data_IF_967044685391
#
_entry.id   IF_967044685391
#
_cell.length_a   1.000
_cell.length_b   1.000
_cell.length_c   1.000
_cell.angle_alpha   90.00
_cell.angle_beta   90.00
_cell.angle_gamma   90.00
#
_symmetry.space_group_name_H-M   'P 1'
#
loop_
_entity.id
_entity.type
_entity.pdbx_description
1 polymer ?
#
# COMPACT_ATOMS: atom_id res chain seq x y z
N UNK A 1 25.98 0.26 24.42
CA UNK A 1 26.51 1.03 25.52
C UNK A 1 25.67 2.58 24.60
N UNK A 2 26.35 3.26 23.87
CA UNK A 2 25.90 4.45 23.46
C UNK A 2 24.59 4.91 23.21
N UNK A 3 23.87 4.68 22.52
CA UNK A 3 22.46 4.76 22.50
C UNK A 3 21.42 4.23 23.52
N UNK A 4 21.93 3.38 24.28
CA UNK A 4 21.29 3.43 25.77
C UNK A 4 21.37 4.71 25.87
N UNK A 5 22.77 5.15 26.31
CA UNK A 5 23.21 6.35 26.90
C UNK A 5 22.46 7.45 26.49
N UNK A 6 22.31 7.47 25.81
CA UNK A 6 21.57 8.54 24.82
C UNK A 6 22.20 9.07 23.82
N UNK A 7 23.32 8.86 23.57
CA UNK A 7 24.65 9.36 23.05
C UNK A 7 23.92 8.71 21.28
N UNK A 8 24.05 9.99 20.57
CA UNK A 8 24.46 9.56 18.92
C UNK A 8 25.46 8.67 18.67
N UNK A 9 25.14 7.60 17.44
CA UNK A 9 26.35 6.27 16.92
C UNK A 9 26.70 7.04 15.98
N UNK A 10 27.94 6.75 15.56
CA UNK A 10 28.61 7.05 14.21
C UNK A 10 28.49 6.24 13.12
N UNK A 11 28.53 6.90 11.90
CA UNK A 11 28.44 6.03 10.56
C UNK A 11 28.58 4.74 10.65
N UNK A 12 29.80 4.68 11.04
CA UNK A 12 30.91 3.46 11.05
C UNK A 12 29.70 2.49 11.99
N UNK A 13 29.47 3.51 13.50
CA UNK A 13 28.96 2.43 14.09
C UNK A 13 27.43 1.60 13.75
N UNK A 14 27.11 2.33 13.15
CA UNK A 14 25.19 2.18 12.81
C UNK A 14 26.20 0.94 11.57
N UNK A 15 26.58 1.09 10.65
CA UNK A 15 27.08 0.17 9.59
C UNK A 15 27.55 -1.26 10.15
N UNK A 16 28.40 -1.37 11.25
CA UNK A 16 29.07 -2.72 12.15
C UNK A 16 27.95 -3.59 12.37
N UNK A 17 27.03 -2.54 13.00
CA UNK A 17 25.81 -3.53 13.77
C UNK A 17 25.09 -3.86 12.80
N UNK A 18 24.44 -2.83 11.40
CA UNK A 18 23.65 -3.10 10.29
C UNK A 18 24.50 -4.94 9.78
N UNK A 19 25.78 -4.33 9.17
CA UNK A 19 26.43 -5.72 8.54
C UNK A 19 26.89 -7.27 9.39
N UNK A 20 27.13 -6.45 10.18
CA UNK A 20 27.64 -8.02 11.45
C UNK A 20 26.27 -8.38 11.65
N UNK A 21 24.69 -8.28 12.13
CA UNK A 21 24.26 -8.69 11.98
C UNK A 21 23.27 -9.35 11.10
N UNK A 22 22.81 -8.34 9.73
CA UNK A 22 22.99 -9.48 8.37
C UNK A 22 24.14 -10.60 7.99
N UNK A 23 25.12 -10.36 8.21
CA UNK A 23 25.96 -11.58 8.20
C UNK A 23 26.33 -12.62 9.50
N UNK A 24 25.08 -12.46 10.31
CA UNK A 24 25.07 -13.52 11.47
C UNK A 24 26.30 -13.19 12.66
N UNK A 25 26.85 -12.34 12.57
CA UNK A 25 27.93 -12.28 13.49
C UNK A 25 27.52 -11.13 14.89
N UNK A 26 26.46 -10.87 15.02
CA UNK A 26 26.07 -10.27 15.71
C UNK A 26 24.88 -11.10 16.20
N UNK A 27 24.52 -11.81 17.51
CA UNK A 27 23.19 -12.28 17.66
C UNK A 27 22.19 -11.59 18.42
N UNK A 28 20.93 -12.43 17.72
CA UNK A 28 19.77 -11.42 17.93
C UNK A 28 19.10 -10.87 19.04
N UNK A 29 19.83 -11.33 20.72
CA UNK A 29 19.11 -10.94 21.88
C UNK A 29 20.41 -9.21 21.72
N UNK A 30 21.47 -9.39 20.94
CA UNK A 30 22.18 -8.23 21.42
C UNK A 30 21.63 -7.01 20.10
N UNK A 31 21.14 -7.69 19.08
CA UNK A 31 20.11 -6.69 18.29
C UNK A 31 18.94 -6.29 18.77
N UNK A 32 18.33 -6.80 19.37
CA UNK A 32 17.29 -6.57 20.52
C UNK A 32 17.14 -5.54 21.08
N UNK A 33 18.70 -5.58 21.78
CA UNK A 33 18.91 -4.98 22.86
C UNK A 33 19.44 -3.47 22.26
N UNK A 34 19.74 -3.29 20.82
CA UNK A 34 20.16 -2.04 20.02
C UNK A 34 18.56 -1.76 20.15
N UNK A 35 17.50 -2.30 18.82
CA UNK A 35 16.36 -2.03 18.85
C UNK A 35 15.72 -1.53 19.36
N UNK A 36 15.90 -2.10 20.92
CA UNK A 36 14.93 -1.05 22.12
C UNK A 36 15.64 0.09 22.73
N UNK A 37 17.14 -0.41 22.47
CA UNK A 37 17.76 1.45 22.70
C UNK A 37 17.15 2.39 21.71
N UNK A 38 17.20 2.20 20.44
CA UNK A 38 16.63 2.92 19.40
C UNK A 38 14.94 3.38 19.65
N UNK A 39 14.54 2.57 19.55
CA UNK A 39 13.10 2.96 20.28
C UNK A 39 12.35 3.46 21.69
N UNK A 40 13.63 3.57 22.96
CA UNK A 40 13.22 4.70 23.70
C UNK A 40 14.37 5.86 23.55
N UNK A 41 15.25 5.97 22.81
CA UNK A 41 15.99 6.92 22.41
C UNK A 41 15.32 7.75 21.23
N UNK A 42 15.29 7.11 20.63
CA UNK A 42 15.56 7.58 19.18
C UNK A 42 16.86 7.46 18.29
N UNK A 43 16.43 8.32 16.95
CA UNK A 43 17.51 8.29 16.18
C UNK A 43 17.76 9.79 15.45
N UNK A 44 18.45 10.92 15.54
CA UNK A 44 18.34 11.86 15.30
C UNK A 44 18.02 11.59 13.28
N UNK A 45 18.18 12.74 12.50
CA UNK A 45 18.21 12.41 10.86
C UNK A 45 19.20 11.88 10.13
N UNK A 46 20.74 12.34 10.89
CA UNK A 46 21.52 11.74 10.18
C UNK A 46 21.70 10.35 10.44
N UNK A 47 21.48 9.62 11.81
CA UNK A 47 21.31 8.57 12.10
C UNK A 47 20.49 7.54 11.41
N UNK A 48 19.30 8.28 11.00
CA UNK A 48 18.13 7.23 10.45
C UNK A 48 18.66 7.83 9.12
N UNK A 49 19.26 8.42 8.34
CA UNK A 49 19.72 8.24 7.14
C UNK A 49 20.79 6.95 7.03
N UNK A 50 21.85 7.12 8.31
CA UNK A 50 22.97 6.12 7.90
C UNK A 50 22.38 4.52 8.53
N UNK A 51 21.29 4.82 8.89
CA UNK A 51 20.87 3.49 9.19
C UNK A 51 20.26 2.70 8.08
N UNK A 52 19.41 3.99 7.33
CA UNK A 52 18.70 3.21 5.83
C UNK A 52 19.54 2.97 4.86
N UNK A 53 20.50 4.04 4.74
CA UNK A 53 21.84 3.53 3.92
C UNK A 53 22.70 1.95 3.95
N UNK A 54 23.10 2.21 5.56
CA UNK A 54 23.28 0.62 6.18
C UNK A 54 22.22 -1.03 5.45
N UNK A 55 21.09 -0.42 5.38
CA UNK A 55 20.42 -1.57 5.76
C UNK A 55 20.11 -1.63 3.88
N UNK A 56 19.76 -0.92 3.00
CA UNK A 56 19.74 -0.81 1.10
C UNK A 56 21.29 -1.53 1.60
N UNK A 57 22.67 -0.97 1.71
CA UNK A 57 23.55 -1.70 1.26
C UNK A 57 23.82 -3.13 1.43
N UNK A 58 23.07 -3.05 2.85
CA UNK A 58 22.77 -4.80 3.35
C UNK A 58 22.73 -6.00 1.88
N UNK A 59 21.75 -5.53 1.04
CA UNK A 59 21.76 -6.31 -0.28
C UNK A 59 21.84 -5.93 -1.61
N UNK A 60 21.19 -6.28 -2.23
CA UNK A 60 20.94 -5.37 -4.18
C UNK A 60 20.30 -4.42 -4.39
N UNK A 61 20.59 -4.04 -4.93
CA UNK A 61 20.10 -2.28 -5.62
C UNK A 61 19.38 -2.81 -6.75
N UNK A 62 18.79 -2.30 -7.18
CA UNK A 62 18.03 -2.31 -8.30
C UNK A 62 18.64 -1.30 -9.31
N UNK A 63 19.56 -1.59 -10.81
CA UNK A 63 19.88 -0.75 -11.48
C UNK A 63 18.66 -0.56 -12.81
N UNK A 64 18.17 0.99 -12.95
CA UNK A 64 17.53 0.97 -13.45
C UNK A 64 18.47 2.40 -14.64
N UNK A 65 19.47 2.18 -14.87
CA UNK A 65 20.41 3.27 -15.45
C UNK A 65 19.94 3.11 -16.93
N UNK A 66 20.18 1.60 -16.97
CA UNK A 66 19.53 1.32 -18.72
C UNK A 66 17.93 1.71 -19.01
N UNK A 67 17.02 1.85 -18.34
CA UNK A 67 15.77 2.02 -18.32
C UNK A 67 15.38 3.59 -18.99
N UNK A 68 15.22 4.03 -19.79
CA UNK A 68 14.81 5.27 -20.53
C UNK A 68 13.54 5.89 -19.74
N UNK A 69 13.85 7.51 -19.48
CA UNK A 69 12.71 7.89 -18.79
C UNK A 69 13.28 8.68 -17.36
N UNK A 70 11.99 9.06 -16.77
CA UNK A 70 11.87 9.33 -15.02
C UNK A 70 11.42 7.94 -14.80
N UNK A 71 12.06 7.52 -13.69
CA UNK A 71 11.64 6.47 -12.91
C UNK A 71 10.72 6.55 -11.86
N UNK A 72 9.77 6.49 -11.11
CA UNK A 72 9.06 6.39 -10.06
C UNK A 72 8.63 5.36 -9.22
N UNK A 73 8.46 5.73 -8.06
CA UNK A 73 8.19 4.41 -7.28
C UNK A 73 6.52 4.83 -6.16
N UNK A 74 5.43 4.27 -6.48
CA UNK A 74 4.98 4.77 -4.96
C UNK A 74 4.75 3.60 -3.64
N UNK A 75 5.04 4.05 -2.81
CA UNK A 75 4.78 3.66 -1.33
C UNK A 75 3.52 3.55 -0.26
N UNK A 76 2.38 3.07 -0.29
CA UNK A 76 1.78 3.45 0.83
C UNK A 76 2.22 2.93 2.43
N UNK A 77 1.93 3.02 3.42
CA UNK A 77 1.87 2.66 4.89
C UNK A 77 0.94 1.37 5.17
N UNK A 78 0.48 0.95 4.00
CA UNK A 78 -0.56 -0.12 4.12
C UNK A 78 -2.11 0.37 5.02
N UNK A 79 -3.45 -0.29 4.48
CA UNK A 79 -4.60 -0.34 5.19
C UNK A 79 -5.45 -1.50 4.28
N UNK A 80 -6.85 -0.92 4.78
CA UNK A 80 -7.80 -2.05 4.31
C UNK A 80 -8.41 -1.37 2.61
N UNK A 81 -8.66 -1.94 1.96
CA UNK A 81 -9.06 -2.31 0.45
C UNK A 81 -7.85 -0.98 -0.49
N UNK A 82 -6.79 -1.64 -0.07
CA UNK A 82 -5.87 -0.31 -0.64
C UNK A 82 -5.44 -1.27 -1.98
N UNK A 83 -6.33 -0.47 -3.11
CA UNK A 83 -5.66 -0.70 -4.54
C UNK A 83 -5.13 0.19 -5.00
N UNK A 84 -5.13 1.34 -4.42
CA UNK A 84 -4.43 2.48 -5.24
C UNK A 84 -3.45 2.45 -6.10
N UNK A 85 -2.23 1.07 -6.15
CA UNK A 85 -1.34 0.66 -7.00
C UNK A 85 -1.86 -0.04 -8.54
N UNK A 86 -3.21 -0.26 -8.81
CA UNK A 86 -3.98 -1.17 -9.74
C UNK A 86 -4.42 0.34 -10.78
N UNK A 87 -4.79 1.37 -10.30
CA UNK A 87 -5.29 2.41 -10.47
C UNK A 87 -4.41 3.29 -11.45
N UNK A 88 -3.29 3.96 -10.09
CA UNK A 88 -2.64 5.23 -9.98
C UNK A 88 -1.34 4.35 -11.38
N UNK A 89 -0.72 3.32 -10.93
CA UNK A 89 0.20 2.91 -12.02
C UNK A 89 0.07 3.22 -13.03
N UNK A 90 -1.24 2.33 -13.65
CA UNK A 90 -1.25 2.38 -14.83
C UNK A 90 -1.87 3.87 -15.82
N UNK A 91 -2.42 4.88 -14.76
CA UNK A 91 -2.60 6.41 -15.33
C UNK A 91 -1.06 6.90 -15.24
N UNK A 92 0.19 7.01 -14.63
CA UNK A 92 1.04 7.59 -14.62
C UNK A 92 2.17 6.87 -15.59
N UNK A 93 1.98 5.82 -15.66
CA UNK A 93 2.70 4.65 -16.60
C UNK A 93 2.10 4.99 -18.57
N UNK A 94 0.85 5.21 -18.44
CA UNK A 94 0.52 5.63 -20.06
C UNK A 94 0.97 7.21 -20.16
N UNK A 95 1.41 7.85 -19.59
CA UNK A 95 2.10 9.60 -19.49
C UNK A 95 3.26 9.34 -19.49
N UNK A 96 3.97 8.09 -20.16
CA UNK A 96 5.56 7.94 -19.93
C UNK A 96 5.95 7.99 -18.33
N UNK A 97 5.77 8.06 -17.63
CA UNK A 97 6.31 7.28 -16.35
C UNK A 97 6.94 6.22 -15.91
N UNK A 98 8.19 5.76 -15.70
CA UNK A 98 8.42 4.20 -15.93
C UNK A 98 8.05 4.02 -14.25
N UNK A 99 7.28 3.01 -14.27
CA UNK A 99 6.85 2.40 -12.56
C UNK A 99 7.26 1.31 -12.29
N UNK A 100 8.83 1.21 -11.73
CA UNK A 100 9.51 -0.49 -11.26
C UNK A 100 9.06 -0.59 -10.06
N UNK A 101 7.94 -1.36 -9.78
CA UNK A 101 7.56 -1.39 -8.24
C UNK A 101 7.48 -2.93 -7.58
N UNK A 102 8.42 -3.33 -6.10
CA UNK A 102 8.30 -3.88 -6.08
C UNK A 102 7.10 -4.30 -4.74
N UNK A 103 6.59 -5.10 -4.34
CA UNK A 103 5.57 -5.26 -3.72
C UNK A 103 5.05 -6.38 -2.56
N UNK A 104 4.82 -6.29 -2.14
CA UNK A 104 4.07 -7.49 -0.73
C UNK A 104 2.61 -7.92 -0.42
N UNK A 105 2.65 -9.20 0.18
CA UNK A 105 1.73 -10.19 0.39
C UNK A 105 0.90 -9.53 1.58
N UNK A 106 -0.69 -9.40 1.21
CA UNK A 106 -1.39 -9.07 2.84
C UNK A 106 -0.64 -10.16 3.71
N UNK A 107 -1.37 -9.61 4.85
CA UNK A 107 -1.53 -10.37 6.39
C UNK A 107 -1.87 -9.82 7.41
N UNK A 108 -2.66 -10.50 8.16
CA UNK A 108 -3.56 -9.84 8.94
C UNK A 108 -4.81 -9.19 8.32
N UNK A 109 -4.96 -7.88 8.87
CA UNK A 109 -6.07 -7.31 8.41
C UNK A 109 -6.42 -6.08 7.17
N UNK A 110 -4.57 -6.33 6.72
CA UNK A 110 -4.44 -5.64 5.15
C UNK A 110 -4.33 -6.77 4.38
N UNK A 111 -4.75 -5.89 2.88
CA UNK A 111 -4.54 -6.71 1.59
C UNK A 111 -3.31 -6.63 1.05
N UNK A 112 -2.96 -7.64 0.11
CA UNK A 112 -1.30 -7.57 -0.79
C UNK A 112 -1.20 -7.23 -2.19
N UNK A 113 -0.63 -6.19 -2.44
CA UNK A 113 -1.04 -5.78 -3.99
C UNK A 113 -0.90 -6.90 -5.14
N UNK A 114 0.07 -7.78 -4.13
CA UNK A 114 0.28 -9.17 -4.80
C UNK A 114 -0.66 -10.46 -4.85
N UNK A 115 -1.43 -10.18 -4.01
CA UNK A 115 -2.61 -11.08 -4.00
C UNK A 115 -3.53 -10.87 -4.75
N UNK A 116 -4.10 -9.48 -5.13
CA UNK A 116 -4.87 -8.85 -5.75
C UNK A 116 -4.44 -9.15 -7.09
N UNK A 117 -2.95 -8.92 -8.07
CA UNK A 117 -2.81 -9.19 -8.88
C UNK A 117 -2.59 -10.45 -9.31
N UNK A 118 -2.58 -11.81 -8.23
CA UNK A 118 -2.66 -12.73 -8.49
C UNK A 118 -4.45 -13.48 -8.85
N UNK A 119 -5.09 -12.75 -8.08
CA UNK A 119 -6.60 -13.09 -8.44
C UNK A 119 -6.25 -12.75 -10.12
N UNK A 120 -5.54 -12.34 -11.29
CA UNK A 120 -6.05 -11.99 -12.19
C UNK A 120 -5.58 -13.61 -13.30
N UNK A 121 -6.07 -14.38 -13.87
CA UNK A 121 -5.68 -15.46 -14.50
C UNK A 121 -4.69 -15.74 -15.28
N UNK A 122 -3.44 -16.95 -14.92
CA UNK A 122 -1.86 -16.57 -15.19
C UNK A 122 -1.33 -15.95 -14.96
N UNK A 123 -1.78 -14.39 -13.71
CA UNK A 123 -0.67 -13.48 -13.70
C UNK A 123 0.38 -13.86 -13.12
N UNK A 124 1.77 -13.60 -13.24
CA UNK A 124 3.22 -13.94 -12.35
C UNK A 124 3.37 -12.60 -11.99
N UNK A 125 3.61 -13.19 -10.52
CA UNK A 125 4.27 -12.11 -10.10
C UNK A 125 6.34 -12.24 -9.23
N UNK A 126 6.43 -13.17 -10.14
CA UNK A 126 7.73 -13.67 -10.22
C UNK A 126 8.47 -13.87 -11.31
N UNK A 127 9.30 -12.69 -11.48
CA UNK A 127 9.46 -11.88 -12.65
C UNK A 127 11.32 -12.27 -12.35
N UNK A 128 12.09 -12.97 -13.33
CA UNK A 128 13.74 -12.52 -13.48
C UNK A 128 13.72 -11.46 -13.75
N UNK A 129 15.13 -10.93 -13.00
CA UNK A 129 15.29 -9.38 -13.52
C UNK A 129 15.13 -8.91 -14.58
N UNK A 130 15.58 -9.66 -15.41
CA UNK A 130 16.51 -9.29 -16.56
C UNK A 130 14.39 -8.96 -17.55
N UNK A 131 13.71 -10.08 -17.29
CA UNK A 131 12.16 -9.93 -17.86
C UNK A 131 11.57 -8.08 -16.91
N UNK A 132 11.77 -8.61 -16.09
CA UNK A 132 11.68 -6.94 -14.80
C UNK A 132 12.17 -5.83 -15.66
N UNK A 133 13.25 -5.80 -15.77
CA UNK A 133 13.50 -4.23 -16.39
C UNK A 133 13.37 -4.23 -18.12
N UNK A 134 13.12 -5.08 -18.88
CA UNK A 134 12.53 -5.21 -20.11
C UNK A 134 11.29 -4.51 -20.40
N UNK A 135 10.45 -5.33 -19.27
CA UNK A 135 8.59 -4.94 -19.22
C UNK A 135 8.90 -3.37 -18.30
N UNK A 136 9.48 -2.71 -17.47
CA UNK A 136 10.05 -1.76 -17.14
C UNK A 136 10.27 -0.60 -18.33
N UNK A 137 10.98 -0.72 -19.27
CA UNK A 137 11.08 -0.17 -19.90
C UNK A 137 10.03 0.09 -20.95
N UNK A 138 9.95 -1.23 -21.55
CA UNK A 138 9.46 -1.72 -23.10
C UNK A 138 7.29 -0.83 -22.66
N UNK A 139 7.39 -1.73 -21.56
CA UNK A 139 5.68 -1.41 -21.34
C UNK A 139 5.57 -0.39 -20.53
N UNK A 140 6.31 0.13 -19.73
CA UNK A 140 6.48 1.50 -18.30
C UNK A 140 6.41 0.93 -17.72
N UNK A 141 5.47 -0.11 -16.98
CA UNK A 141 5.58 -0.62 -15.67
C UNK A 141 5.57 -2.24 -15.35
N UNK A 142 6.17 -2.33 -13.90
CA UNK A 142 6.03 -3.56 -13.41
C UNK A 142 5.32 -3.87 -12.36
N UNK A 143 4.57 -4.83 -11.29
CA UNK A 143 4.56 -4.75 -10.07
C UNK A 143 4.86 -6.27 -9.79
N UNK A 144 5.64 -6.59 -9.24
CA UNK A 144 6.60 -7.74 -8.89
C UNK A 144 6.63 -7.92 -7.58
N UNK A 145 6.58 -9.15 -6.96
CA UNK A 145 7.49 -9.18 -5.56
C UNK A 145 8.99 -9.36 -5.62
N UNK A 146 9.52 -8.98 -4.19
CA UNK A 146 10.77 -8.80 -3.71
C UNK A 146 11.48 -9.86 -4.42
N UNK A 147 12.70 -9.77 -4.44
CA UNK A 147 13.74 -10.97 -4.61
C UNK A 147 14.33 -11.54 -3.11
N UNK A 148 14.66 -12.61 -3.11
CA UNK A 148 15.41 -12.66 -1.64
C UNK A 148 16.54 -11.98 -1.02
N UNK A 149 17.47 -11.36 -2.24
CA UNK A 149 18.44 -10.27 -2.29
C UNK A 149 18.01 -9.24 -2.26
N UNK A 150 16.87 -8.59 -2.21
CA UNK A 150 16.54 -7.18 -1.76
C UNK A 150 16.72 -7.02 -0.86
N UNK A 151 17.33 -5.78 0.09
CA UNK A 151 17.41 -5.36 1.25
C UNK A 151 17.20 -6.67 1.81
N UNK A 152 18.42 -7.95 2.28
CA UNK A 152 17.81 -8.83 3.24
C UNK A 152 18.49 -8.43 4.67
N UNK A 153 19.12 -7.38 4.80
CA UNK A 153 19.01 -6.45 6.08
C UNK A 153 17.47 -6.80 6.72
N UNK A 154 16.98 -5.35 6.41
CA UNK A 154 15.86 -5.06 6.38
C UNK A 154 14.64 -6.36 7.05
N UNK A 155 14.85 -7.32 5.98
CA UNK A 155 13.92 -8.28 6.28
C UNK A 155 14.33 -9.36 7.71
N UNK A 156 15.07 -9.07 8.03
CA UNK A 156 16.28 -10.31 8.90
C UNK A 156 15.71 -9.09 10.49
N UNK A 157 16.12 -7.98 10.25
CA UNK A 157 15.67 -6.69 11.02
C UNK A 157 14.55 -6.31 11.64
N UNK A 158 13.50 -6.85 10.60
CA UNK A 158 11.75 -6.62 10.69
C UNK A 158 11.12 -7.82 11.36
N UNK A 159 11.76 -8.84 10.57
CA UNK A 159 11.43 -10.26 11.66
C UNK A 159 11.46 -10.18 13.42
N UNK A 160 13.06 -9.71 13.46
CA UNK A 160 13.40 -9.38 14.78
C UNK A 160 12.29 -8.22 15.70
N UNK A 161 12.03 -7.43 14.72
CA UNK A 161 10.82 -6.13 15.58
C UNK A 161 9.52 -6.43 15.83
N UNK A 162 9.40 -7.58 14.57
CA UNK A 162 7.70 -8.06 14.99
C UNK A 162 7.91 -8.78 16.89
N UNK A 163 8.47 -9.38 16.67
CA UNK A 163 8.53 -10.86 18.12
C UNK A 163 9.53 -9.58 19.29
N UNK A 164 9.70 -8.48 18.86
CA UNK A 164 10.45 -7.79 20.20
C UNK A 164 10.06 -6.69 20.76
N UNK A 165 8.60 -6.31 20.31
CA UNK A 165 7.63 -4.80 20.47
C UNK A 165 8.47 -3.64 20.02
N UNK A 166 9.59 -3.63 19.08
CA UNK A 166 9.47 -2.77 18.53
C UNK A 166 9.44 -2.13 17.10
N UNK A 167 8.23 -2.79 16.73
CA UNK A 167 7.73 -2.21 15.43
C UNK A 167 7.52 -0.34 15.41
N UNK A 168 6.56 -0.26 16.15
CA UNK A 168 6.16 1.46 16.36
C UNK A 168 7.25 1.86 16.65
N UNK A 169 8.29 2.29 16.07
CA UNK A 169 9.41 3.15 16.20
C UNK A 169 9.72 3.87 15.25
N UNK A 170 9.18 5.34 14.79
CA UNK A 170 9.73 6.01 13.56
C UNK A 170 11.21 6.10 12.82
N UNK A 171 12.37 5.66 13.58
CA UNK A 171 13.31 6.15 12.82
C UNK A 171 13.43 4.61 11.90
N UNK A 172 13.30 3.28 12.63
CA UNK A 172 12.93 1.59 12.57
C UNK A 172 11.67 1.87 11.38
N UNK A 173 10.73 2.59 11.49
CA UNK A 173 9.80 2.38 10.26
C UNK A 173 10.49 3.60 9.00
N UNK A 174 11.11 4.45 8.84
CA UNK A 174 11.71 5.01 7.86
C UNK A 174 12.22 4.41 7.27
N UNK A 175 13.95 3.62 8.31
CA UNK A 175 14.71 3.34 7.54
C UNK A 175 14.08 1.79 6.67
N UNK A 176 13.30 0.81 7.65
CA UNK A 176 12.58 -0.10 6.47
C UNK A 176 11.97 0.24 5.07
N UNK A 177 11.56 1.37 5.50
CA UNK A 177 10.66 1.69 4.39
C UNK A 177 11.65 2.22 3.10
N UNK A 178 12.36 3.16 3.73
CA UNK A 178 12.91 3.79 2.66
C UNK A 178 14.15 3.23 1.78
N UNK A 179 14.94 2.23 2.71
CA UNK A 179 16.26 1.27 2.36
C UNK A 179 15.52 0.45 1.00
N UNK A 180 14.23 0.14 1.02
CA UNK A 180 13.49 -0.83 0.04
C UNK A 180 13.46 0.44 -1.35
N UNK A 181 12.58 1.64 -0.91
CA UNK A 181 12.14 2.29 -2.23
C UNK A 181 13.94 3.01 -2.46
N UNK A 182 15.28 3.25 -1.70
CA UNK A 182 16.29 3.77 -2.44
C UNK A 182 16.93 2.24 -3.31
N UNK A 183 16.60 1.13 -2.62
CA UNK A 183 17.11 0.18 -3.23
C UNK A 183 16.35 -0.13 -4.60
N UNK A 184 15.27 0.02 -4.70
CA UNK A 184 14.46 -0.13 -5.80
C UNK A 184 14.93 0.82 -7.15
N UNK A 185 16.06 2.15 -6.98
CA UNK A 185 16.20 2.95 -8.23
C UNK A 185 15.97 4.00 -8.53
N UNK A 186 14.28 4.26 -8.10
CA UNK A 186 13.63 5.16 -8.22
C UNK A 186 13.96 6.60 -8.34
N UNK A 187 13.78 7.63 -9.33
CA UNK A 187 14.18 9.30 -9.16
C UNK A 187 13.23 9.93 -8.14
N UNK A 188 12.13 9.24 -8.56
CA UNK A 188 10.92 10.24 -7.60
C UNK A 188 10.25 8.86 -6.70
N UNK A 189 9.88 9.62 -5.50
CA UNK A 189 9.59 8.39 -4.46
C UNK A 189 8.19 9.50 -4.24
N UNK A 190 6.82 8.51 -4.17
CA UNK A 190 6.06 9.21 -3.56
C UNK A 190 5.18 7.96 -2.33
N UNK A 191 4.99 9.13 -1.76
CA UNK A 191 4.39 8.11 0.19
C UNK A 191 2.81 8.31 0.21
N UNK A 192 2.40 7.47 0.33
CA UNK A 192 0.93 7.59 0.90
C UNK A 192 0.91 7.19 2.44
N UNK A 193 0.42 7.83 3.04
CA UNK A 193 0.69 7.97 4.31
C UNK A 193 -0.70 7.58 4.96
N UNK A 194 -0.94 6.29 5.19
CA UNK A 194 -2.62 6.28 5.97
C UNK A 194 -2.74 7.07 7.52
N UNK A 195 -3.63 7.24 7.98
CA UNK A 195 -3.73 8.06 9.08
C UNK A 195 -5.15 7.43 9.35
N UNK A 196 -5.46 6.29 10.95
CA UNK A 196 -6.56 6.29 10.95
C UNK A 196 -6.69 4.86 11.42
N UNK A 197 -8.04 4.48 11.72
CA UNK A 197 -8.45 2.98 12.54
C UNK A 197 -7.85 1.67 11.59
N UNK A 198 -7.97 1.92 10.19
CA UNK A 198 -7.58 0.82 9.45
C UNK A 198 -5.71 0.65 9.43
N UNK A 199 -4.96 1.70 9.95
CA UNK A 199 -3.51 2.12 9.83
C UNK A 199 -2.69 2.20 10.60
N UNK A 200 -1.17 1.93 10.39
CA UNK A 200 -0.34 2.00 11.74
C UNK A 200 -0.39 3.47 12.37
N UNK A 201 0.05 4.17 11.93
CA UNK A 201 -0.78 5.73 12.44
C UNK A 201 -2.39 5.79 12.72
N UNK A 202 -1.82 6.43 13.79
CA UNK A 202 -3.75 6.46 14.60
C UNK A 202 -3.86 8.02 14.74
N UNK A 203 -2.88 8.68 14.81
CA UNK A 203 -3.15 10.27 14.94
C UNK A 203 -2.13 10.74 13.68
N UNK A 204 -3.24 12.12 13.51
CA UNK A 204 -2.88 13.36 11.89
C UNK A 204 -1.21 13.52 13.09
N UNK A 205 -0.85 13.71 14.09
CA UNK A 205 0.73 14.06 14.50
C UNK A 205 1.41 12.97 14.28
N UNK A 206 1.45 11.68 14.16
CA UNK A 206 1.82 10.55 13.93
C UNK A 206 2.23 10.29 12.77
N UNK A 207 1.53 10.08 11.76
CA UNK A 207 1.46 10.37 10.52
C UNK A 207 2.26 11.46 9.76
N UNK A 208 2.01 12.95 10.72
CA UNK A 208 3.06 13.87 9.75
C UNK A 208 4.22 13.66 10.04
N UNK A 209 4.56 13.28 11.74
CA UNK A 209 6.11 13.03 11.96
C UNK A 209 6.60 12.27 11.13
N UNK A 210 6.22 10.82 10.52
CA UNK A 210 6.51 9.47 10.07
C UNK A 210 6.74 10.06 8.13
N UNK A 211 5.77 11.00 7.79
CA UNK A 211 6.00 11.78 6.33
C UNK A 211 6.63 12.70 6.01
N UNK A 212 7.30 13.42 7.44
CA UNK A 212 8.04 14.51 6.88
C UNK A 212 9.58 13.63 7.31
N UNK A 213 9.94 12.80 7.95
CA UNK A 213 11.14 12.40 8.14
C UNK A 213 11.46 11.35 7.14
N UNK A 214 10.67 10.22 6.36
CA UNK A 214 10.31 10.22 5.21
C UNK A 214 10.81 10.95 4.54
N UNK A 215 10.41 11.61 3.98
CA UNK A 215 10.34 12.86 2.77
C UNK A 215 11.75 13.54 3.14
N UNK A 216 12.32 14.30 4.43
CA UNK A 216 13.87 14.75 4.65
C UNK A 216 14.60 13.18 4.27
N UNK A 217 14.45 11.91 4.96
CA UNK A 217 15.70 11.07 4.34
C UNK A 217 15.53 10.67 2.98
N UNK A 218 14.44 10.75 2.04
CA UNK A 218 14.56 10.51 0.55
C UNK A 218 15.55 11.59 -0.14
N UNK A 219 15.22 12.88 0.78
CA UNK A 219 15.53 14.48 -0.57
C UNK A 219 17.39 13.98 0.52
N UNK A 220 17.66 14.05 1.63
CA UNK A 220 18.89 14.02 1.98
C UNK A 220 19.42 12.34 1.25
N UNK A 221 18.87 11.53 1.09
CA UNK A 221 19.71 10.60 0.17
C UNK A 221 19.61 10.64 -1.60
N UNK A 222 18.93 11.76 -1.81
CA UNK A 222 19.20 12.55 -3.36
C UNK A 222 17.85 12.62 -4.22
N UNK A 223 17.12 11.96 -3.80
CA UNK A 223 15.60 11.41 -3.91
C UNK A 223 14.70 12.39 -4.15
N UNK A 224 13.83 13.07 -5.28
CA UNK A 224 12.42 13.74 -4.99
C UNK A 224 11.50 12.90 -4.76
N UNK A 225 11.52 13.24 -3.49
CA UNK A 225 10.28 12.76 -2.21
C UNK A 225 9.13 13.68 -1.92
N UNK A 226 8.02 13.44 -2.26
CA UNK A 226 6.42 13.56 -1.45
C UNK A 226 5.70 12.71 -0.54
N UNK A 227 4.92 13.05 0.07
CA UNK A 227 4.18 12.44 1.42
C UNK A 227 2.76 12.88 1.04
N UNK A 228 1.73 11.86 0.88
CA UNK A 228 0.42 12.44 1.01
C UNK A 228 -0.46 11.60 2.24
N UNK A 229 -0.92 12.42 3.30
CA UNK A 229 -1.52 12.02 4.28
C UNK A 229 -2.97 11.37 4.21
N UNK A 230 -3.54 10.29 4.06
CA UNK A 230 -4.71 10.17 3.81
C UNK A 230 -5.22 9.45 4.86
N UNK A 231 -6.58 9.73 4.47
CA UNK A 231 -7.61 8.86 5.59
C UNK A 231 -7.61 7.33 5.63
N UNK A 232 -7.62 6.39 6.93
CA UNK A 232 -7.71 5.20 6.94
C UNK A 232 -8.99 4.80 7.66
N UNK A 233 -9.90 5.87 8.38
CA UNK A 233 -10.81 5.57 9.26
C UNK A 233 -11.88 4.86 8.87
N UNK A 234 -11.76 4.35 7.64
CA UNK A 234 -13.02 3.58 6.72
C UNK A 234 -12.17 3.10 5.78
N UNK A 235 -12.45 1.58 4.82
CA UNK A 235 -12.35 0.92 4.32
C UNK A 235 -11.62 2.07 3.03
N UNK A 236 -10.94 1.79 2.31
CA UNK A 236 -10.39 3.00 0.82
C UNK A 236 -11.44 2.01 -0.45
N UNK A 237 -12.08 2.98 -1.11
CA UNK A 237 -12.76 2.57 -2.00
C UNK A 237 -14.15 1.60 -1.25
N UNK A 238 -15.04 0.83 -2.03
CA UNK A 238 -16.43 -0.29 -1.81
C UNK A 238 -16.17 -1.27 -1.28
N UNK A 239 -15.00 -2.30 -2.24
CA UNK A 239 -14.43 -3.28 -2.03
C UNK A 239 -13.11 -3.91 -0.81
N UNK A 240 -13.28 -4.87 -0.36
CA UNK A 240 -12.14 -5.65 0.48
C UNK A 240 -12.36 -6.86 0.32
N UNK A 241 -11.10 -7.51 -0.68
CA UNK A 241 -10.98 -8.66 -1.05
C UNK A 241 -10.39 -8.18 -2.68
N UNK A 242 -9.54 -9.89 -2.36
CA UNK A 242 -8.71 -9.52 -3.70
C UNK A 242 -9.43 -9.63 -5.65
N UNK A 243 -10.29 -10.31 -5.91
CA UNK A 243 -11.12 -9.91 -7.07
C UNK A 243 -11.38 -8.77 -7.33
N UNK A 244 -12.53 -8.53 -6.23
CA UNK A 244 -13.22 -7.51 -5.69
C UNK A 244 -12.89 -6.03 -5.83
N UNK A 245 -11.51 -6.31 -5.37
CA UNK A 245 -10.58 -4.89 -5.23
C UNK A 245 -10.14 -4.73 -7.36
N UNK A 246 -9.33 -5.72 -7.45
CA UNK A 246 -9.37 -5.45 -8.89
C UNK A 246 -10.50 -5.17 -10.05
N UNK A 247 -11.61 -5.56 -9.36
CA UNK A 247 -13.11 -5.00 -10.12
C UNK A 247 -13.21 -3.82 -10.28
N UNK A 248 -13.43 -3.25 -8.90
CA UNK A 248 -13.23 -1.65 -8.71
C UNK A 248 -12.11 -0.79 -9.24
N UNK A 249 -10.87 -1.31 -9.01
CA UNK A 249 -9.72 -0.42 -10.09
C UNK A 249 -9.99 -0.64 -11.05
N UNK A 250 -10.49 -1.67 -12.31
CA UNK A 250 -11.28 -1.69 -13.51
C UNK A 250 -12.10 -1.02 -13.59
N UNK A 251 -13.06 -0.73 -12.81
CA UNK A 251 -14.26 -0.01 -13.14
C UNK A 251 -14.09 1.42 -13.05
N UNK A 252 -12.98 2.20 -12.10
CA UNK A 252 -11.94 3.31 -11.64
C UNK A 252 -11.72 3.85 -13.02
N UNK A 253 -10.73 2.87 -13.63
CA UNK A 253 -10.02 3.36 -14.99
C UNK A 253 -10.87 3.54 -15.91
N UNK A 254 -12.28 2.86 -15.56
CA UNK A 254 -13.38 2.73 -16.82
C UNK A 254 -13.98 4.35 -16.66
N UNK A 255 -13.76 5.43 -15.78
CA UNK A 255 -14.68 6.25 -15.30
C UNK A 255 -16.02 6.06 -14.58
N UNK A 256 -16.35 5.06 -14.40
CA UNK A 256 -17.83 4.40 -14.03
C UNK A 256 -17.39 5.27 -12.20
N UNK A 257 -16.55 4.88 -11.61
CA UNK A 257 -16.24 5.26 -10.09
C UNK A 257 -16.10 6.67 -9.79
N UNK A 258 -16.51 7.69 -9.17
CA UNK A 258 -15.73 8.84 -9.11
C UNK A 258 -15.72 8.85 -7.55
N UNK A 259 -14.75 8.40 -6.63
CA UNK A 259 -14.45 8.07 -5.12
C UNK A 259 -13.28 8.40 -4.90
N UNK A 260 -13.60 8.78 -3.49
CA UNK A 260 -12.27 9.14 -2.71
C UNK A 260 -10.51 8.02 -3.01
N UNK A 261 -10.90 6.62 -3.62
CA UNK A 261 -9.87 6.04 -4.41
C UNK A 261 -9.26 6.68 -5.69
N UNK A 262 -10.41 7.42 -6.59
CA UNK A 262 -10.03 8.34 -7.53
C UNK A 262 -9.51 9.50 -7.41
N UNK A 263 -9.82 10.29 -6.16
CA UNK A 263 -8.88 11.17 -6.04
C UNK A 263 -7.79 11.56 -5.14
N UNK A 264 -7.74 10.19 -4.11
CA UNK A 264 -6.18 9.56 -3.78
C UNK A 264 -5.15 9.53 -5.43
N UNK A 265 -5.82 8.63 -6.61
CA UNK A 265 -5.01 8.42 -7.41
C UNK A 265 -4.57 9.26 -8.12
N UNK A 266 -5.83 10.55 -8.79
CA UNK A 266 -5.21 11.75 -9.41
C UNK A 266 -3.96 12.81 -8.23
N UNK A 267 -4.07 12.32 -6.76
CA UNK A 267 -3.07 13.63 -5.99
C UNK A 267 -2.05 12.88 -5.76
N UNK A 268 -1.66 11.69 -5.81
CA UNK A 268 -0.43 10.94 -5.81
C UNK A 268 0.10 10.85 -7.34
N UNK A 269 -0.78 10.98 -8.46
CA UNK A 269 -0.42 10.70 -9.03
C UNK A 269 0.43 12.47 -9.88
N UNK A 270 -0.36 13.46 -9.13
CA UNK A 270 -0.03 14.60 -9.98
C UNK A 270 1.37 14.66 -8.99
N UNK A 271 1.28 14.44 -7.51
CA UNK A 271 2.89 14.35 -6.90
C UNK A 271 4.05 14.05 -8.18
N UNK A 272 3.62 12.58 -8.25
CA UNK A 272 4.39 12.02 -9.45
C UNK A 272 4.86 12.88 -10.97
N UNK A 273 3.82 13.17 -11.16
CA UNK A 273 4.19 13.99 -13.04
C UNK A 273 4.78 15.26 -12.45
N UNK A 274 4.37 16.10 -11.48
CA UNK A 274 5.07 17.43 -11.20
C UNK A 274 6.37 16.85 -10.54
N UNK A 275 7.09 16.13 -9.97
CA UNK A 275 8.26 15.94 -9.63
C UNK A 275 9.19 14.86 -10.51
N UNK A 276 8.06 14.45 -11.69
CA UNK A 276 8.85 14.09 -12.93
C UNK A 276 9.41 15.12 -13.59
N UNK A 277 8.75 16.36 -13.53
CA UNK A 277 9.18 17.52 -14.79
C UNK A 277 8.06 17.32 -15.29
N UNK A 278 6.93 16.54 -15.58
CA UNK A 278 6.18 16.24 -16.82
C UNK A 278 4.97 17.08 -16.43
N UNK A 279 4.33 17.67 -15.84
CA UNK A 279 3.87 18.60 -15.39
C UNK A 279 3.60 20.19 -14.69
N UNK A 280 3.71 20.92 -15.16
CA UNK A 280 3.66 22.43 -14.56
C UNK A 280 3.45 22.62 -13.15
N UNK A 281 2.44 22.35 -12.54
CA UNK A 281 1.85 22.53 -11.48
C UNK A 281 0.70 21.33 -11.46
N UNK A 282 0.09 20.69 -9.87
CA UNK A 282 -0.95 19.93 -9.80
C UNK A 282 -1.96 19.95 -10.36
N UNK A 283 -2.42 21.14 -10.82
CA UNK A 283 -3.09 20.95 -11.74
C UNK A 283 -3.77 21.01 -13.17
N UNK A 284 -2.59 20.96 -13.60
CA UNK A 284 -1.91 20.50 -14.65
C UNK A 284 -1.97 18.63 -14.98
N UNK A 285 -1.05 18.59 -14.30
CA UNK A 285 -0.94 17.22 -13.88
C UNK A 285 -2.50 16.35 -13.82
N UNK A 286 -3.34 16.92 -12.96
CA UNK A 286 -4.28 16.18 -12.46
C UNK A 286 -5.23 16.31 -13.87
N UNK A 287 -5.11 17.10 -14.64
CA UNK A 287 -6.29 17.31 -15.98
C UNK A 287 -5.16 15.97 -17.08
N UNK A 288 -4.36 15.41 -16.80
CA UNK A 288 -3.65 14.95 -18.06
C UNK A 288 -4.10 13.68 -17.09
N UNK A 289 -3.89 13.16 -16.11
CA UNK A 289 -4.28 11.88 -15.48
C UNK A 289 -5.78 11.70 -15.24
N UNK A 290 -6.76 13.02 -15.38
CA UNK A 290 -8.13 12.82 -16.05
C UNK A 290 -8.38 11.85 -17.30
N UNK A 291 -7.53 12.87 -18.32
CA UNK A 291 -7.75 12.07 -19.51
C UNK A 291 -6.98 10.86 -20.37
N UNK A 292 -6.28 10.48 -18.80
CA UNK A 292 -6.11 9.01 -19.78
C UNK A 292 -7.43 7.94 -18.95
N UNK A 293 -8.51 8.36 -18.40
CA UNK A 293 -9.72 7.33 -17.75
C UNK A 293 -10.44 7.82 -19.43
N UNK A 294 -10.73 9.13 -19.55
CA UNK A 294 -11.57 9.67 -20.56
C UNK A 294 -11.38 8.86 -21.76
N UNK A 295 -9.88 8.63 -22.00
CA UNK A 295 -9.81 8.24 -23.45
C UNK A 295 -9.26 6.77 -23.27
N UNK A 296 -9.45 6.21 -22.42
CA UNK A 296 -9.35 4.68 -22.09
C UNK A 296 -7.57 4.07 -21.86
N UNK A 297 -6.71 5.35 -22.30
CA UNK A 297 -5.16 4.83 -22.15
C UNK A 297 -4.76 3.89 -21.08
N UNK A 298 -5.75 4.25 -19.70
CA UNK A 298 -4.93 3.92 -18.37
C UNK A 298 -5.08 2.70 -18.58
N UNK A 299 -6.85 1.95 -18.81
CA UNK A 299 -7.33 1.07 -18.47
C UNK A 299 -6.60 -0.07 -19.82
N UNK A 300 -6.28 0.08 -21.09
CA UNK A 300 -5.17 0.07 -22.05
C UNK A 300 -4.26 -0.42 -21.44
N UNK A 301 -3.28 0.87 -20.48
CA UNK A 301 -2.06 0.31 -20.14
C UNK A 301 -1.88 -0.85 -18.88
N UNK A 302 -3.02 -0.90 -18.26
CA UNK A 302 -3.25 -1.78 -17.06
C UNK A 302 -3.36 -3.53 -18.10
N UNK A 303 -4.01 -3.50 -19.24
CA UNK A 303 -4.04 -4.77 -19.82
C UNK A 303 -3.44 -5.13 -21.01
N UNK A 304 -1.92 -3.68 -20.93
CA UNK A 304 -0.70 -4.52 -21.99
C UNK A 304 0.54 -4.56 -20.70
N UNK A 305 0.11 -4.53 -19.22
CA UNK A 305 0.76 -4.55 -18.10
C UNK A 305 0.64 -6.05 -17.79
N UNK A 306 -0.88 -6.25 -17.67
CA UNK A 306 -1.24 -8.04 -17.31
C UNK A 306 -0.78 -9.12 -18.21
N UNK A 307 -0.77 -8.57 -19.00
CA UNK A 307 -0.52 -9.48 -20.23
C UNK A 307 1.11 -9.50 -20.36
N UNK A 308 1.83 -8.53 -19.94
CA UNK A 308 3.49 -8.60 -20.01
C UNK A 308 3.85 -9.22 -18.40
N UNK A 309 2.79 -9.79 -18.15
CA UNK A 309 3.18 -10.49 -16.78
C UNK A 309 2.67 -11.99 -16.49
N UNK A 310 2.11 -12.38 -17.92
CA UNK A 310 1.48 -13.64 -18.16
C UNK A 310 0.08 -13.88 -18.02
N UNK A 311 -0.60 -12.49 -17.36
CA UNK A 311 -2.50 -12.39 -16.93
C UNK A 311 -3.15 -12.49 -17.97
N UNK A 312 -3.89 -12.85 -18.16
CA UNK A 312 -5.12 -13.04 -19.38
C UNK A 312 -5.48 -11.61 -19.48
N UNK A 313 -5.36 -10.53 -20.37
CA UNK A 313 -5.75 -9.23 -20.21
C UNK A 313 -7.34 -9.54 -20.87
N UNK A 314 -7.58 -10.13 -21.08
CA UNK A 314 -9.29 -10.25 -21.06
C UNK A 314 -9.71 -10.24 -19.91
N UNK A 315 -9.18 -10.74 -18.83
CA UNK A 315 -9.96 -9.96 -17.81
C UNK A 315 -10.29 -8.66 -17.08
N UNK A 316 -9.31 -7.65 -17.72
CA UNK A 316 -9.55 -6.57 -17.71
C UNK A 316 -10.42 -5.59 -19.01
N UNK A 317 -11.00 -6.41 -19.83
CA UNK A 317 -12.14 -5.80 -20.15
C UNK A 317 -13.01 -6.65 -19.94
N UNK A 318 -13.88 -7.65 -19.84
CA UNK A 318 -14.65 -7.97 -18.96
C UNK A 318 -14.02 -8.96 -17.63
N UNK A 319 -14.32 -8.38 -16.64
CA UNK A 319 -14.35 -8.32 -15.50
C UNK A 319 -14.96 -9.90 -15.01
N UNK A 320 -15.72 -10.48 -15.38
CA UNK A 320 -16.52 -11.62 -15.09
C UNK A 320 -15.71 -12.76 -15.10
N UNK A 321 -14.89 -12.44 -16.21
CA UNK A 321 -13.85 -13.71 -15.83
C UNK A 321 -12.51 -13.91 -14.74
N UNK A 322 -12.69 -12.66 -13.38
CA UNK A 322 -12.01 -12.56 -12.64
C UNK A 322 -12.80 -13.64 -11.30
N UNK A 323 -12.34 -13.97 -10.49
CA UNK A 323 -12.76 -15.43 -9.63
C UNK A 323 -14.17 -14.39 -8.90
N UNK A 324 -14.92 -15.30 -8.58
CA UNK A 324 -16.38 -14.81 -7.87
C UNK A 324 -16.75 -15.99 -6.61
N UNK A 325 -17.10 -14.97 -5.51
CA UNK A 325 -17.54 -16.22 -4.39
C UNK A 325 -19.16 -16.78 -4.98
N UNK A 326 -19.19 -18.18 -4.98
CA UNK A 326 -20.39 -18.52 -4.97
C UNK A 326 -21.64 -17.85 -4.52
N UNK A 327 -21.61 -17.63 -3.27
CA UNK A 327 -22.47 -16.92 -2.06
C UNK A 327 -22.63 -15.68 -2.13
N UNK A 328 -23.76 -14.76 -1.93
CA UNK A 328 -23.68 -13.11 -1.73
C UNK A 328 -24.99 -13.11 -0.49
N UNK A 329 -24.67 -12.21 -0.18
CA UNK A 329 -25.17 -12.13 1.11
C UNK A 329 -25.61 -10.28 1.56
N UNK A 330 -26.61 -9.91 1.56
CA UNK A 330 -26.73 -8.64 2.34
C UNK A 330 -26.36 -8.72 3.02
N UNK A 331 -25.90 -7.21 3.90
CA UNK A 331 -25.94 -6.71 5.31
C UNK A 331 -27.01 -5.60 5.68
N UNK A 332 -28.08 -6.08 6.28
CA UNK A 332 -29.14 -5.21 6.60
C UNK A 332 -28.72 -3.68 7.69
N UNK A 333 -29.22 -2.92 7.17
CA UNK A 333 -28.92 -1.98 8.20
C UNK A 333 -29.75 -2.22 9.93
N UNK A 334 -29.07 -2.13 10.74
CA UNK A 334 -30.05 -2.39 12.29
C UNK A 334 -31.01 -1.39 12.54
N UNK A 335 -30.64 -0.13 11.98
CA UNK A 335 -30.89 1.41 12.23
C UNK A 335 -31.41 2.02 11.10
N UNK A 336 -32.57 3.50 11.56
CA UNK A 336 -32.21 4.70 10.15
C UNK A 336 -31.01 5.69 11.10
N UNK A 337 -30.23 6.12 10.00
CA UNK A 337 -29.69 7.30 10.37
C UNK A 337 -28.42 7.69 9.57
N UNK A 338 -27.24 7.73 10.12
CA UNK A 338 -26.19 8.34 9.21
C UNK A 338 -24.84 7.38 9.53
N UNK A 339 -24.14 6.86 8.73
CA UNK A 339 -23.34 5.97 9.25
C UNK A 339 -22.26 6.84 9.56
N UNK A 340 -21.61 6.76 10.80
CA UNK A 340 -20.93 7.78 11.58
C UNK A 340 -19.39 7.01 11.46
N UNK A 341 -19.20 6.01 11.50
CA UNK A 341 -17.73 4.73 11.41
C UNK A 341 -17.98 3.72 11.14
N UNK A 342 -16.80 3.34 10.29
CA UNK A 342 -16.80 2.28 9.75
C UNK A 342 -15.03 1.86 10.69
N UNK A 343 -15.44 0.62 11.19
CA UNK A 343 -14.06 -0.18 11.51
C UNK A 343 -13.35 -0.70 10.97
N UNK A 344 -12.30 0.01 10.34
CA UNK A 344 -11.98 -0.68 9.26
C UNK A 344 -10.85 -1.26 9.27
N UNK A 345 -9.92 -1.73 10.60
CA UNK A 345 -9.50 -2.84 10.83
C UNK A 345 -10.71 -4.08 10.48
N UNK A 346 -11.47 -3.72 11.47
CA UNK A 346 -12.41 -5.09 11.73
C UNK A 346 -13.22 -5.35 10.14
N UNK A 347 -13.34 -4.44 9.22
CA UNK A 347 -13.81 -4.87 7.97
C UNK A 347 -12.80 -5.75 7.38
N UNK A 348 -11.44 -5.69 7.46
CA UNK A 348 -10.47 -6.36 7.01
C UNK A 348 -10.11 -7.68 7.54
N UNK A 349 -10.47 -7.91 8.67
CA UNK A 349 -10.28 -8.83 9.63
C UNK A 349 -11.61 -10.10 9.63
N UNK A 350 -12.64 -9.20 8.75
CA UNK A 350 -13.98 -10.31 8.59
C UNK A 350 -13.79 -10.88 7.04
N UNK A 351 -12.82 -9.81 6.27
CA UNK A 351 -12.40 -10.26 4.77
C UNK A 351 -11.58 -10.97 4.79
N UNK A 352 -10.25 -11.19 5.81
CA UNK A 352 -9.70 -12.23 6.15
C UNK A 352 -9.98 -13.43 6.42
N UNK A 353 -11.24 -13.52 7.47
CA UNK A 353 -11.90 -14.78 8.05
C UNK A 353 -13.03 -15.19 6.98
N UNK A 354 -13.06 -14.92 6.09
CA UNK A 354 -13.74 -15.16 4.62
C UNK A 354 -12.57 -16.53 3.95
N UNK A 355 -11.20 -15.82 4.16
CA UNK A 355 -10.78 -16.36 2.97
C UNK A 355 -9.82 -15.97 2.50
N UNK A 356 -10.32 -14.05 2.10
CA UNK A 356 -9.80 -13.31 1.30
C UNK A 356 -8.43 -12.93 1.94
N UNK A 357 -8.12 -13.22 2.56
CA UNK A 357 -6.25 -13.31 3.49
C UNK A 357 -5.80 -14.25 3.98
N UNK A 358 -4.59 -13.82 4.76
CA UNK A 358 -3.78 -14.85 5.55
C UNK A 358 -3.98 -14.70 6.83
N UNK A 359 -4.43 -15.23 8.09
CA UNK A 359 -4.28 -15.19 9.02
C UNK A 359 -2.74 -16.15 9.22
N UNK A 360 -2.06 -16.63 8.72
CA UNK A 360 -0.70 -17.08 8.88
C UNK A 360 -0.15 -17.16 7.41
N UNK A 361 1.17 -17.23 7.23
CA UNK A 361 1.96 -17.51 6.17
C UNK A 361 1.73 -18.57 5.16
N UNK A 362 1.26 -19.49 5.88
CA UNK A 362 0.74 -21.17 5.56
C UNK A 362 -0.58 -20.95 5.23
N UNK A 363 -1.61 -19.83 4.95
CA UNK A 363 -3.04 -19.69 4.50
C UNK A 363 -2.81 -19.82 3.25
N UNK A 364 -4.23 -20.47 2.49
CA UNK A 364 -4.56 -20.34 1.23
C UNK A 364 -5.40 -19.19 1.41
N UNK A 365 -5.49 -18.53 -0.22
CA UNK A 365 -6.42 -17.59 -0.86
C UNK A 365 -7.58 -17.82 -1.46
N UNK A 366 -8.59 -17.59 -0.97
CA UNK A 366 -9.54 -17.55 -2.06
C UNK A 366 -10.08 -16.23 -2.44
N UNK A 367 -9.95 -16.09 -4.22
CA UNK A 367 -9.84 -14.87 -4.27
C UNK A 367 -10.86 -14.09 -4.64
N UNK A 368 -11.74 -15.09 -4.41
CA UNK A 368 -13.21 -14.49 -4.82
C UNK A 368 -14.08 -14.35 -3.81
N UNK A 369 -13.79 -14.54 -2.39
CA UNK A 369 -14.55 -13.41 -1.08
C UNK A 369 -14.00 -12.09 -1.33
N UNK A 370 -14.86 -11.82 -0.28
CA UNK A 370 -14.63 -10.60 0.78
C UNK A 370 -16.32 -9.46 0.51
N UNK A 371 -16.11 -8.44 0.52
CA UNK A 371 -16.88 -7.57 0.98
C UNK A 371 -16.83 -6.19 0.19
N UNK A 372 -18.26 -5.92 -0.17
CA UNK A 372 -18.70 -4.28 -1.36
C UNK A 372 -19.16 -4.05 -0.66
N UNK A 373 -18.84 -2.93 0.00
CA UNK A 373 -19.53 -2.10 0.93
C UNK A 373 -20.85 -0.34 0.09
N UNK A 374 -21.89 -0.46 0.45
CA UNK A 374 -23.01 0.59 -0.52
C UNK A 374 -23.01 1.73 0.48
N UNK A 375 -22.76 1.75 1.73
CA UNK A 375 -22.53 2.49 2.64
C UNK A 375 -20.74 3.16 3.31
N UNK A 376 -20.68 4.20 2.95
CA UNK A 376 -19.58 4.91 3.51
C UNK A 376 -19.71 6.09 4.65
N UNK A 377 -18.69 6.27 5.19
CA UNK A 377 -19.15 7.60 6.50
C UNK A 377 -19.96 8.75 5.58
N UNK A 378 -20.70 9.27 6.31
CA UNK A 378 -21.59 10.88 6.40
C UNK A 378 -22.69 9.89 5.61
N UNK A 379 -23.30 8.96 5.07
CA UNK A 379 -23.66 8.92 4.31
C UNK A 379 -25.17 7.92 5.10
N UNK A 380 -26.49 8.75 4.56
CA UNK A 380 -27.87 8.24 5.55
C UNK A 380 -28.36 7.02 5.02
N UNK A 381 -28.80 5.99 5.60
CA UNK A 381 -29.02 4.88 5.54
C UNK A 381 -30.74 4.31 6.13
N UNK A 382 -31.45 3.71 5.89
CA UNK A 382 -32.91 3.54 6.58
C UNK A 382 -32.84 1.97 7.30
N UNK A 383 -33.08 1.83 8.00
CA UNK A 383 -33.55 0.61 8.38
C UNK A 383 -33.86 -0.46 7.61
N UNK A 384 -32.81 -1.79 7.74
CA UNK A 384 -33.37 -2.64 6.60
C UNK A 384 -32.60 -2.03 5.15
N UNK A 385 -32.04 -1.80 4.85
CA UNK A 385 -31.47 -0.87 3.20
C UNK A 385 -29.57 -1.60 3.87
N UNK A 386 -29.07 -2.02 2.98
CA UNK A 386 -27.90 -2.60 2.58
C UNK A 386 -26.99 -1.86 2.79
N UNK A 387 -26.17 -2.68 3.43
CA UNK A 387 -24.56 -1.39 4.11
C UNK A 387 -23.78 -2.15 3.59
N UNK A 388 -23.58 -3.65 2.87
CA UNK A 388 -22.68 -4.25 2.22
C UNK A 388 -23.49 -5.47 1.46
N UNK A 389 -22.49 -6.41 0.34
CA UNK A 389 -22.73 -7.33 -0.12
C UNK A 389 -21.58 -7.91 0.52
N UNK A 390 -21.69 -9.46 1.41
CA UNK A 390 -20.51 -10.15 1.54
C UNK A 390 -20.57 -11.28 0.52
N UNK A 391 -19.43 -11.51 0.09
CA UNK A 391 -19.11 -12.49 -1.26
C UNK A 391 -18.59 -13.87 -0.21
N UNK A 392 -18.85 -14.84 -0.48
CA UNK A 392 -18.34 -16.28 0.37
C UNK A 392 -18.55 -17.28 -0.24
N UNK A 393 -17.66 -18.45 0.54
CA UNK A 393 -17.70 -19.63 -0.52
C UNK A 393 -18.77 -20.51 -0.06
N UNK A 394 -19.83 -20.18 1.24
CA UNK A 394 -20.80 -21.06 1.62
C UNK A 394 -21.83 -20.05 2.81
N UNK A 395 -23.32 -20.11 2.06
CA UNK A 395 -24.00 -19.94 3.29
C UNK A 395 -23.89 -19.56 4.72
N UNK A 396 -22.69 -20.49 5.21
CA UNK A 396 -22.67 -20.15 6.60
C UNK A 396 -21.28 -19.40 7.07
N UNK A 397 -20.79 -19.09 6.27
CA UNK A 397 -19.19 -18.13 6.37
C UNK A 397 -20.42 -16.99 6.41
N UNK A 398 -20.92 -16.52 5.03
CA UNK A 398 -21.95 -15.47 4.61
C UNK A 398 -22.31 -14.67 5.88
N UNK A 399 -23.52 -15.88 7.11
CA UNK A 399 -24.20 -15.69 7.86
C UNK A 399 -22.99 -14.96 9.06
N UNK A 400 -22.35 -15.66 9.50
CA UNK A 400 -21.60 -15.07 10.60
C UNK A 400 -20.71 -14.18 9.72
N UNK A 401 -20.48 -14.10 8.35
CA UNK A 401 -19.64 -12.46 8.49
C UNK A 401 -20.45 -11.15 8.61
N UNK A 402 -22.13 -11.35 7.82
CA UNK A 402 -23.38 -10.54 7.90
C UNK A 402 -23.00 -10.07 9.43
N UNK A 403 -23.08 -10.86 10.73
CA UNK A 403 -23.05 -10.88 11.52
C UNK A 403 -21.98 -9.98 12.34
N UNK A 404 -20.56 -10.29 11.96
CA UNK A 404 -19.32 -9.89 12.04
C UNK A 404 -19.34 -8.33 11.36
N UNK A 405 -19.34 -7.81 10.67
CA UNK A 405 -19.47 -6.65 9.54
C UNK A 405 -20.65 -5.78 9.84
N UNK A 406 -21.79 -6.22 10.81
CA UNK A 406 -22.55 -5.23 11.14
C UNK A 406 -22.35 -4.68 12.84
N UNK A 407 -21.38 -5.07 13.01
CA UNK A 407 -21.13 -5.00 14.23
C UNK A 407 -19.93 -3.85 14.00
N UNK A 408 -19.20 -3.39 13.15
CA UNK A 408 -18.09 -2.55 11.99
C UNK A 408 -18.98 -1.60 12.04
N UNK A 409 -20.22 -1.44 12.13
CA UNK A 409 -20.92 0.13 11.63
C UNK A 409 -21.45 0.66 12.61
N UNK A 410 -21.13 1.68 13.24
CA UNK A 410 -21.46 2.58 13.94
C UNK A 410 -22.53 3.61 13.25
N UNK A 411 -23.73 3.46 13.60
CA UNK A 411 -25.15 4.88 12.90
C UNK A 411 -25.58 5.56 14.12
N UNK A 412 -25.72 6.45 13.75
CA UNK A 412 -26.33 7.88 14.55
C UNK A 412 -27.29 8.56 13.77
N UNK A 413 -28.46 9.17 14.64
CA UNK A 413 -29.21 10.21 13.96
C UNK A 413 -29.42 11.11 13.43
N UNK A 414 -27.55 11.69 13.83
CA UNK A 414 -27.04 13.37 12.72
C UNK A 414 -25.91 12.59 12.53
N UNK A 415 -25.34 13.22 11.00
CA UNK A 415 -24.17 12.91 10.41
C UNK A 415 -23.26 13.32 11.33
N UNK A 416 -21.99 12.74 10.91
CA UNK A 416 -20.51 12.97 11.36
C UNK A 416 -20.35 14.15 10.71
N UNK A 417 -19.34 14.98 11.30
CA UNK A 417 -18.71 16.58 11.09
C UNK A 417 -17.77 15.64 9.88
N UNK A 418 -18.17 16.24 8.68
CA UNK A 418 -17.14 16.14 7.42
C UNK A 418 -15.57 15.93 7.87
N UNK A 419 -14.53 15.65 7.08
CA UNK A 419 -13.32 15.67 7.26
C UNK A 419 -12.70 15.20 6.27
N UNK A 420 -11.79 16.12 5.76
CA UNK A 420 -11.02 15.66 4.15
C UNK A 420 -9.95 14.54 4.18
N UNK A 421 -10.58 13.85 3.53
CA UNK A 421 -9.95 12.30 3.02
C UNK A 421 -8.27 12.69 2.57
N UNK A 422 -8.17 13.54 2.11
CA UNK A 422 -6.53 14.14 2.03
C UNK A 422 -6.26 15.36 2.81
N UNK A 423 -5.68 14.80 4.04
CA UNK A 423 -5.22 15.44 5.54
C UNK A 423 -4.13 16.56 5.11
N UNK A 424 -3.32 16.19 4.38
CA UNK A 424 -1.93 17.19 4.23
C UNK A 424 -0.96 16.45 2.91
N UNK A 425 -0.22 17.75 2.67
CA UNK A 425 0.79 17.21 1.30
C UNK A 425 2.30 17.39 1.86
N UNK A 426 3.38 16.69 1.91
CA UNK A 426 4.47 16.52 2.75
C UNK A 426 5.34 16.91 1.55
N UNK A 427 6.46 17.90 1.32
CA UNK A 427 7.30 18.12 0.29
C UNK A 427 8.27 18.61 0.48
#
# INVERSE_FOLDING_TARGET
>A
GKKRDGQALTTEEIRYVVDGYTRGEIPDYQMSAMLMAIYFRGMDRRETLDLTMAVMHGGETLDLSGVSGVKADKHSTGGVGDKTSLVLVPMVASLGVKMAKMSGRGLGHTGGTLDKLESIPGFNINLPMERFLENVDRVGMVIAGQTANLDPADKKLYALRDVTGTVPSIPLIVSSIMSKKLAAGADVIVLDVKCGDGSFMKTLDDARELATEMVEIGKMAGRKTVAVITDMDEPLGHAVGNALEVREAIATLRGEHKSELLELCLTLGACILTQAGLAADDAAARAMLEQTIADGSALKKLAEFVAAQDGDPAAIYDPALLPAAPVQMEVPSPASGYVRHIAATDVGLVSMRLGGGRATKDSTIDYGVGIVLHKKVDEPVAAGESLATIHAADEAAARKAVAELTACYTITPDAPPAAPFIKAIIR
#
